data_IF_379827746968
#
_entry.id   IF_379827746968
#
_cell.length_a   1.000
_cell.length_b   1.000
_cell.length_c   1.000
_cell.angle_alpha   90.00
_cell.angle_beta   90.00
_cell.angle_gamma   90.00
#
_symmetry.space_group_name_H-M   'P 1'
#
loop_
_entity.id
_entity.type
_entity.pdbx_description
1 polymer ?
#
# COMPACT_ATOMS: atom_id res chain seq x y z
N UNK A 1 47.97 -19.58 19.33
CA UNK A 1 47.63 -19.24 17.65
C UNK A 1 46.50 -19.87 16.95
N UNK A 2 45.61 -20.49 17.65
CA UNK A 2 44.68 -21.00 17.06
C UNK A 2 43.50 -20.24 17.16
N UNK A 3 43.54 -19.22 18.14
CA UNK A 3 42.20 -18.03 19.02
C UNK A 3 42.25 -16.97 17.83
N UNK A 4 43.14 -16.39 17.26
CA UNK A 4 43.17 -15.80 16.11
C UNK A 4 42.36 -15.64 14.60
N UNK A 5 42.62 -17.10 14.50
CA UNK A 5 41.34 -17.61 12.30
C UNK A 5 40.41 -17.13 13.05
N UNK A 6 39.25 -17.67 14.80
CA UNK A 6 38.49 -18.02 14.63
C UNK A 6 37.80 -16.41 14.85
N UNK A 7 38.45 -15.48 15.26
CA UNK A 7 38.47 -14.08 15.25
C UNK A 7 37.77 -13.32 13.92
N UNK A 8 38.66 -13.83 13.07
CA UNK A 8 38.62 -13.11 12.03
C UNK A 8 38.03 -13.65 10.98
N UNK A 9 37.08 -14.70 10.83
CA UNK A 9 35.86 -15.56 10.51
C UNK A 9 34.64 -14.94 10.93
N UNK A 10 34.23 -14.56 11.81
CA UNK A 10 33.41 -14.28 12.82
C UNK A 10 33.02 -12.86 12.15
N UNK A 11 34.06 -12.13 12.60
CA UNK A 11 33.88 -10.51 12.13
C UNK A 11 33.59 -10.10 10.39
N UNK A 12 34.16 -11.40 9.99
CA UNK A 12 33.80 -11.61 8.45
C UNK A 12 32.53 -12.10 8.17
N UNK A 13 31.53 -13.02 8.67
CA UNK A 13 30.42 -13.23 8.58
C UNK A 13 29.45 -12.20 9.08
N UNK A 14 29.56 -11.52 10.21
CA UNK A 14 29.14 -10.17 11.18
C UNK A 14 28.97 -9.09 9.10
N UNK A 15 29.60 -8.39 9.55
CA UNK A 15 30.17 -7.74 8.36
C UNK A 15 29.47 -8.27 6.59
N UNK A 16 29.88 -9.37 6.49
CA UNK A 16 28.59 -9.68 5.25
C UNK A 16 27.23 -9.91 5.47
N UNK A 17 27.12 -10.08 6.58
CA UNK A 17 25.62 -10.02 6.92
C UNK A 17 24.83 -8.31 7.08
N UNK A 18 25.56 -7.89 7.93
CA UNK A 18 25.57 -6.25 7.84
C UNK A 18 25.55 -5.79 6.60
N UNK A 19 26.41 -5.88 5.53
CA UNK A 19 26.06 -5.25 4.05
C UNK A 19 24.90 -5.72 2.95
N UNK A 20 24.57 -7.30 3.42
CA UNK A 20 23.26 -7.89 2.96
C UNK A 20 21.98 -6.93 3.45
N UNK A 21 22.12 -6.36 4.79
CA UNK A 21 21.16 -6.09 5.54
C UNK A 21 21.00 -4.75 5.20
N UNK A 22 22.16 -3.61 4.68
CA UNK A 22 22.17 -3.00 3.72
C UNK A 22 21.62 -2.36 2.84
N UNK A 23 21.74 -3.83 1.67
CA UNK A 23 21.67 -3.86 0.22
C UNK A 23 20.37 -4.37 0.34
N UNK A 24 19.62 -4.66 1.01
CA UNK A 24 18.38 -5.58 1.20
C UNK A 24 17.41 -3.86 1.31
N UNK A 25 17.44 -3.15 0.31
CA UNK A 25 16.71 -2.09 0.76
C UNK A 25 15.41 -2.32 1.19
N UNK A 26 14.72 -1.70 1.82
CA UNK A 26 13.47 -1.92 2.55
C UNK A 26 12.31 -1.39 1.46
N UNK A 27 11.78 -3.06 0.97
CA UNK A 27 10.60 -3.45 -0.05
C UNK A 27 9.39 -2.59 0.87
N UNK A 28 9.59 -1.05 1.14
CA UNK A 28 8.35 -0.56 1.21
C UNK A 28 7.78 0.11 0.34
N UNK A 29 7.98 -0.47 -1.40
CA UNK A 29 7.05 -0.01 -2.45
C UNK A 29 6.18 -1.00 -2.70
N UNK A 30 6.15 -2.13 -1.98
CA UNK A 30 5.69 -2.72 -2.55
C UNK A 30 3.29 -2.77 -2.62
N UNK A 31 3.00 -2.36 -3.73
CA UNK A 31 1.87 -2.35 -4.01
C UNK A 31 1.10 -3.01 -4.45
N UNK A 32 -0.51 -3.23 -4.29
CA UNK A 32 -1.15 -4.40 -5.07
C UNK A 32 -2.71 -3.33 -5.60
N UNK A 33 -3.24 -3.67 -6.62
CA UNK A 33 -4.63 -3.51 -7.49
C UNK A 33 -5.18 -4.28 -6.19
N UNK A 34 -6.65 -3.57 -5.77
CA UNK A 34 -7.57 -4.27 -4.98
C UNK A 34 -9.08 -3.97 -5.64
N UNK A 35 -9.19 -5.31 -7.29
CA UNK A 35 -10.48 -5.45 -7.37
C UNK A 35 -11.53 -5.82 -6.78
N UNK A 36 -12.56 -5.10 -6.55
CA UNK A 36 -13.86 -5.50 -6.26
C UNK A 36 -14.76 -6.56 -6.88
N UNK A 37 -14.34 -7.04 -7.97
CA UNK A 37 -15.15 -7.43 -9.25
C UNK A 37 -14.63 -9.13 -8.81
N UNK A 38 -15.58 -9.01 -7.74
CA UNK A 38 -15.62 -11.08 -7.53
C UNK A 38 -16.84 -11.44 -7.18
N UNK A 39 -17.46 -13.07 -7.20
CA UNK A 39 -18.89 -13.58 -7.19
C UNK A 39 -18.98 -13.82 -5.48
N UNK A 40 -17.79 -14.17 -4.83
CA UNK A 40 -17.02 -14.14 -3.39
C UNK A 40 -16.34 -12.88 -2.68
N UNK A 41 -17.01 -11.82 -2.47
CA UNK A 41 -15.88 -10.86 -1.87
C UNK A 41 -15.69 -11.38 -0.75
N UNK A 42 -14.25 -11.32 -0.15
CA UNK A 42 -13.57 -11.02 1.13
C UNK A 42 -14.68 -9.66 1.54
N UNK A 43 -14.92 -9.65 2.84
CA UNK A 43 -15.15 -8.50 3.91
C UNK A 43 -13.81 -7.68 3.61
N UNK A 44 -13.75 -6.06 3.80
CA UNK A 44 -12.69 -5.46 3.35
C UNK A 44 -11.77 -5.16 4.51
N UNK A 45 -12.24 -5.42 5.45
CA UNK A 45 -11.33 -5.40 6.89
C UNK A 45 -10.46 -6.77 7.14
N UNK A 46 -10.98 -8.00 6.25
CA UNK A 46 -10.42 -8.85 6.01
C UNK A 46 -8.97 -8.80 5.57
N UNK A 47 -9.52 -8.16 4.17
CA UNK A 47 -8.73 -8.07 3.30
C UNK A 47 -7.21 -6.88 3.13
N UNK A 48 -7.57 -5.74 4.16
CA UNK A 48 -7.10 -4.78 4.92
C UNK A 48 -5.79 -5.51 6.13
N UNK A 49 -6.76 -6.49 6.62
CA UNK A 49 -6.13 -7.34 7.25
C UNK A 49 -4.37 -8.06 6.65
N UNK A 50 -5.02 -8.93 5.69
CA UNK A 50 -4.31 -9.85 5.06
C UNK A 50 -3.14 -9.06 4.23
N UNK A 51 -3.56 -7.60 3.57
CA UNK A 51 -2.56 -6.73 2.94
C UNK A 51 -1.25 -5.80 4.42
N UNK A 52 -1.96 -6.29 5.62
CA UNK A 52 -1.17 -5.56 6.55
C UNK A 52 -0.12 -6.90 7.34
N UNK A 53 -0.47 -7.68 6.98
CA UNK A 53 0.47 -9.14 7.27
C UNK A 53 1.03 -9.48 6.04
N UNK A 54 0.98 -9.31 5.01
CA UNK A 54 1.94 -9.18 4.06
C UNK A 54 2.33 -7.91 3.66
N UNK A 55 3.20 -7.09 4.64
CA UNK A 55 3.74 -5.85 4.82
C UNK A 55 3.34 -5.19 3.14
N UNK A 56 1.82 -5.21 2.71
CA UNK A 56 1.79 -4.08 1.48
C UNK A 56 1.30 -2.40 2.31
N UNK A 57 2.17 -2.09 1.33
CA UNK A 57 2.29 -0.42 1.88
C UNK A 57 1.34 0.53 0.88
N UNK A 58 1.02 -0.09 -0.43
CA UNK A 58 0.32 1.09 -1.13
C UNK A 58 -0.46 0.16 -1.94
N UNK A 59 -1.61 0.24 -2.01
CA UNK A 59 -3.15 -0.52 -2.94
C UNK A 59 -3.35 0.35 -3.70
N UNK A 60 -3.80 0.06 -5.23
CA UNK A 60 -5.17 0.83 -5.73
C UNK A 60 -5.86 0.37 -6.35
N UNK A 61 -6.74 1.16 -5.95
CA UNK A 61 -8.19 0.82 -6.02
C UNK A 61 -9.29 1.36 -7.79
N UNK A 62 -10.32 0.54 -8.07
CA UNK A 62 -10.74 0.81 -9.70
C UNK A 62 -11.43 1.94 -9.03
N UNK A 63 -11.96 2.42 -7.96
CA UNK A 63 -13.15 3.45 -7.43
C UNK A 63 -13.16 3.51 -5.84
N UNK A 64 -13.56 4.52 -5.54
CA UNK A 64 -14.07 4.93 -4.35
C UNK A 64 -14.74 3.97 -3.55
N UNK A 65 -14.79 2.69 -3.42
CA UNK A 65 -15.93 1.97 -2.31
C UNK A 65 -15.87 2.60 -0.92
N UNK A 66 -17.14 3.05 -0.45
CA UNK A 66 -17.12 3.67 0.76
C UNK A 66 -17.02 2.44 1.98
N UNK A 67 -17.21 1.45 1.31
CA UNK A 67 -16.84 0.15 2.31
C UNK A 67 -15.22 0.00 2.58
N UNK A 68 -14.77 -0.01 1.53
CA UNK A 68 -13.23 -0.25 1.21
C UNK A 68 -12.13 0.63 1.84
N UNK A 69 -12.72 1.67 1.37
CA UNK A 69 -12.10 3.52 2.30
C UNK A 69 -12.18 3.58 3.58
N UNK A 70 -13.51 3.28 4.31
CA UNK A 70 -13.62 3.13 5.85
C UNK A 70 -12.65 1.94 6.08
N UNK A 71 -12.84 0.95 5.75
CA UNK A 71 -11.79 -0.22 5.82
C UNK A 71 -10.41 0.09 6.06
N UNK A 72 -9.97 1.32 4.86
CA UNK A 72 -8.57 1.60 4.71
C UNK A 72 -8.07 2.15 5.91
N UNK A 73 -9.06 3.10 6.72
CA UNK A 73 -8.56 4.24 7.33
C UNK A 73 -8.38 3.49 8.79
N UNK A 74 -7.20 4.69 9.08
CA UNK A 74 -6.37 4.28 10.22
C UNK A 74 -5.36 2.90 9.82
N UNK A 75 -5.21 2.63 8.72
CA UNK A 75 -4.18 1.22 8.10
C UNK A 75 -3.11 1.95 8.23
N UNK A 76 -2.57 2.87 7.64
CA UNK A 76 -0.89 3.33 6.91
C UNK A 76 -0.69 3.03 5.72
N UNK A 77 -1.91 1.99 5.42
CA UNK A 77 -1.81 2.02 3.74
C UNK A 77 -1.85 2.90 2.90
N UNK A 78 -1.20 3.48 2.00
CA UNK A 78 -0.99 4.48 1.44
C UNK A 78 -2.32 3.96 -0.23
N UNK A 79 -3.24 4.99 -0.66
CA UNK A 79 -4.83 4.44 -1.25
C UNK A 79 -4.11 5.59 -2.95
N UNK A 80 -4.33 4.48 -4.11
CA UNK A 80 -4.49 5.41 -5.16
C UNK A 80 -6.06 5.02 -5.61
N UNK A 81 -6.60 6.41 -5.67
CA UNK A 81 -8.20 5.67 -6.13
C UNK A 81 -8.21 6.49 -7.77
N UNK A 82 -8.67 4.85 -8.10
CA UNK A 82 -8.61 5.41 -9.77
C UNK A 82 -10.29 6.51 -10.03
N UNK A 83 -10.46 6.97 -11.36
CA UNK A 83 -11.67 7.24 -11.57
C UNK A 83 -12.29 6.45 -12.63
N UNK A 84 -13.48 5.98 -12.78
CA UNK A 84 -13.56 4.92 -13.69
C UNK A 84 -13.67 5.55 -15.05
N UNK A 85 -13.92 4.30 -15.66
CA UNK A 85 -13.45 4.90 -17.39
C UNK A 85 -14.96 5.57 -18.03
N UNK A 86 -15.96 5.20 -17.46
CA UNK A 86 -17.29 5.57 -18.11
C UNK A 86 -17.40 7.46 -16.81
N UNK A 87 -17.13 7.46 -16.06
CA UNK A 87 -16.55 9.04 -15.84
C UNK A 87 -15.87 9.76 -16.52
N UNK A 88 -14.64 9.36 -17.16
CA UNK A 88 -13.55 10.25 -17.65
C UNK A 88 -14.34 11.82 -18.58
N UNK A 89 -15.29 11.36 -19.43
CA UNK A 89 -16.03 12.03 -20.26
C UNK A 89 -16.54 13.38 -19.03
N UNK A 90 -16.54 13.44 -17.96
CA UNK A 90 -17.48 14.08 -16.61
C UNK A 90 -16.32 15.13 -16.09
N UNK A 91 -15.18 14.51 -16.22
CA UNK A 91 -13.97 14.87 -15.59
C UNK A 91 -13.24 16.32 -16.85
N UNK A 92 -13.81 16.30 -17.98
CA UNK A 92 -13.74 17.53 -18.92
C UNK A 92 -14.07 18.72 -18.40
N UNK A 93 -15.15 18.68 -17.43
CA UNK A 93 -15.90 20.03 -16.07
C UNK A 93 -14.97 20.07 -15.00
N UNK A 94 -14.23 21.39 -14.91
CA UNK A 94 -14.06 21.70 -13.79
C UNK A 94 -14.66 21.42 -12.94
N UNK A 95 -16.02 22.36 -12.73
CA UNK A 95 -16.82 21.47 -11.31
C UNK A 95 -17.23 20.43 -11.39
N UNK A 96 -17.45 19.67 -12.10
CA UNK A 96 -17.98 18.10 -11.88
C UNK A 96 -16.43 17.35 -11.56
N UNK A 97 -15.09 18.02 -11.81
CA UNK A 97 -14.08 17.27 -11.39
C UNK A 97 -13.83 17.46 -9.72
N UNK A 98 -14.28 19.10 -9.37
CA UNK A 98 -14.41 19.14 -8.22
C UNK A 98 -15.07 18.53 -7.33
N UNK A 99 -15.99 18.49 -7.29
CA UNK A 99 -17.14 17.78 -7.20
C UNK A 99 -16.90 16.08 -7.28
N UNK A 100 -16.78 15.57 -8.24
CA UNK A 100 -15.84 14.44 -7.73
C UNK A 100 -14.52 13.94 -6.87
N UNK A 101 -14.14 14.66 -7.13
CA UNK A 101 -12.93 14.48 -5.80
C UNK A 101 -13.55 14.69 -4.35
N UNK A 102 -14.04 15.92 -4.27
CA UNK A 102 -14.94 15.99 -2.84
C UNK A 102 -15.86 14.98 -2.07
N UNK A 103 -16.59 14.28 -3.47
CA UNK A 103 -17.36 13.46 -2.66
C UNK A 103 -16.31 11.72 -2.77
N UNK A 104 -15.61 11.69 -3.45
CA UNK A 104 -14.87 10.39 -3.66
C UNK A 104 -13.56 10.09 -3.00
N UNK A 105 -12.85 11.31 -2.75
CA UNK A 105 -11.26 11.92 -1.87
C UNK A 105 -11.68 12.73 -0.69
N UNK A 106 -11.83 13.90 -0.83
CA UNK A 106 -11.75 15.11 0.24
C UNK A 106 -12.79 14.28 1.28
N UNK A 107 -13.34 13.65 1.25
CA UNK A 107 -14.00 12.67 2.88
C UNK A 107 -13.89 11.63 3.24
N UNK A 108 -12.78 11.59 2.95
CA UNK A 108 -11.83 10.62 3.44
C UNK A 108 -10.38 10.97 3.82
N UNK A 109 -9.67 11.49 3.38
CA UNK A 109 -8.72 12.27 3.41
C UNK A 109 -7.87 12.38 5.23
N UNK A 110 -8.91 12.25 6.22
CA UNK A 110 -8.46 12.94 7.60
C UNK A 110 -7.99 11.48 7.87
N UNK A 111 -8.43 10.35 7.54
CA UNK A 111 -8.36 8.70 7.97
C UNK A 111 -7.99 8.07 7.07
N UNK A 112 -7.39 8.06 5.80
CA UNK A 112 -7.04 7.59 4.79
C UNK A 112 -6.21 7.95 4.09
N UNK A 113 -4.57 7.96 3.90
CA UNK A 113 -3.68 7.85 3.30
C UNK A 113 -4.17 8.15 1.78
N UNK A 114 -4.50 8.80 1.18
CA UNK A 114 -4.45 9.24 -0.22
C UNK A 114 -3.36 9.85 -1.00
#
# INVERSE_FOLDING_TARGET
MSNRRKQSTTAGIFLCITIVSLLSGDVSALGVNWGTMSTHQLPPKTVVQMLKDNNVKKVKLFYADTNTMVALAGSGIEVMVAIPNDQLKAMGSYNRAKDWVRRNITRFNDDVKI
#
